data_IF_192237497119
#
_entry.id   IF_192237497119
#
_cell.length_a   1.000
_cell.length_b   1.000
_cell.length_c   1.000
_cell.angle_alpha   90.00
_cell.angle_beta   90.00
_cell.angle_gamma   90.00
#
_symmetry.space_group_name_H-M   'P 1'
#
loop_
_entity.id
_entity.type
_entity.pdbx_description
1 polymer ?
#
# COMPACT_ATOMS: atom_id res chain seq x y z
N UNK A 1 -4.33 2.29 7.12
CA UNK A 1 -4.15 1.13 5.70
C UNK A 1 -3.85 2.35 4.63
N UNK A 2 -3.11 1.58 4.18
CA UNK A 2 -2.69 2.89 2.94
C UNK A 2 -3.39 2.78 1.60
N UNK A 3 -3.32 3.43 0.60
CA UNK A 3 -3.98 3.61 -0.51
C UNK A 3 -3.14 3.84 -1.97
N UNK A 4 -2.84 3.00 -2.70
CA UNK A 4 -1.97 2.50 -4.03
C UNK A 4 -3.25 3.76 -5.20
N UNK A 5 -2.84 4.20 -6.14
CA UNK A 5 -3.78 5.10 -7.31
C UNK A 5 -2.80 5.06 -8.48
N UNK A 6 -3.01 5.61 -9.48
CA UNK A 6 -2.28 5.72 -10.90
C UNK A 6 -3.30 6.13 -12.06
N UNK A 7 -2.86 6.20 -12.96
CA UNK A 7 -3.11 6.36 -14.79
C UNK A 7 -2.39 5.81 -15.52
N UNK A 8 -2.71 5.01 -16.41
CA UNK A 8 -2.02 4.82 -17.84
C UNK A 8 -2.83 5.32 -18.82
N UNK A 9 -2.57 6.18 -19.72
CA UNK A 9 -2.58 7.10 -20.87
C UNK A 9 -1.40 6.25 -21.55
N UNK A 10 -2.09 5.40 -22.37
CA UNK A 10 -1.23 4.64 -23.59
C UNK A 10 -2.07 5.14 -24.79
N UNK A 11 -2.88 6.01 -25.18
CA UNK A 11 -3.15 7.05 -26.35
C UNK A 11 -2.23 8.06 -26.48
N UNK A 12 -1.50 8.38 -25.10
CA UNK A 12 -0.63 9.76 -25.43
C UNK A 12 -1.91 10.98 -25.67
N UNK A 13 -2.94 11.08 -25.06
CA UNK A 13 -3.98 11.63 -25.47
C UNK A 13 -4.35 12.85 -24.28
N UNK A 14 -3.37 12.95 -23.39
CA UNK A 14 -3.86 13.73 -21.67
C UNK A 14 -2.70 14.83 -21.96
N UNK A 15 -2.88 16.18 -21.77
CA UNK A 15 -2.15 16.90 -21.68
C UNK A 15 -1.44 16.42 -20.39
N UNK A 16 -0.28 17.29 -20.55
CA UNK A 16 0.56 17.07 -18.35
C UNK A 16 -0.48 17.80 -17.39
N UNK A 17 -1.01 18.97 -18.11
CA UNK A 17 -2.30 19.81 -17.00
C UNK A 17 -3.42 18.88 -16.81
N UNK A 18 -3.82 18.21 -17.56
CA UNK A 18 -4.84 16.99 -17.32
C UNK A 18 -4.46 16.32 -15.97
N UNK A 19 -3.39 15.29 -16.89
CA UNK A 19 -2.40 14.35 -15.85
C UNK A 19 -2.51 14.72 -14.22
N UNK A 20 -2.28 16.05 -14.10
CA UNK A 20 -1.33 16.51 -12.94
C UNK A 20 -3.08 16.85 -12.30
N UNK A 21 -3.68 16.79 -12.75
CA UNK A 21 -5.43 16.94 -12.24
C UNK A 21 -5.85 15.94 -12.20
N UNK A 22 -5.78 15.03 -12.49
CA UNK A 22 -6.36 13.62 -12.50
C UNK A 22 -5.64 12.94 -11.20
N UNK A 23 -4.23 12.68 -11.23
CA UNK A 23 -3.24 12.69 -10.38
C UNK A 23 -4.13 13.42 -8.98
N UNK A 24 -3.61 14.46 -8.80
CA UNK A 24 -4.47 15.11 -7.54
C UNK A 24 -5.85 14.63 -7.22
N UNK A 25 -6.89 14.71 -8.48
CA UNK A 25 -8.08 14.32 -7.67
C UNK A 25 -7.84 13.03 -7.15
N UNK A 26 -7.37 11.76 -7.62
CA UNK A 26 -7.16 10.61 -6.92
C UNK A 26 -6.55 10.71 -5.85
N UNK A 27 -5.13 11.09 -5.78
CA UNK A 27 -4.38 11.17 -4.55
C UNK A 27 -5.25 12.00 -3.52
N UNK A 28 -5.90 13.06 -3.42
CA UNK A 28 -6.51 13.67 -2.73
C UNK A 28 -7.59 12.85 -1.82
N UNK A 29 -8.80 11.86 -3.03
CA UNK A 29 -9.95 10.79 -2.82
C UNK A 29 -8.94 9.72 -1.72
N UNK A 30 -7.64 9.44 -1.63
CA UNK A 30 -6.80 8.25 -1.19
C UNK A 30 -6.49 8.42 0.09
N UNK A 31 -6.50 9.90 0.39
CA UNK A 31 -6.42 10.47 2.12
C UNK A 31 -7.26 9.68 2.91
N UNK A 32 -8.59 9.20 2.69
CA UNK A 32 -9.83 8.71 3.42
C UNK A 32 -8.97 7.33 4.00
N UNK A 33 -6.93 6.86 3.43
CA UNK A 33 -7.05 5.51 4.13
C UNK A 33 -5.04 6.10 4.51
N UNK A 34 -5.11 7.03 4.04
CA UNK A 34 -3.48 7.51 4.38
C UNK A 34 -3.21 8.65 4.25
N UNK A 35 -2.83 9.64 5.27
CA UNK A 35 -2.19 11.09 5.02
C UNK A 35 -1.00 11.64 5.56
N UNK A 36 -0.40 10.47 6.50
CA UNK A 36 1.29 10.67 6.42
C UNK A 36 2.23 11.14 5.20
N UNK A 37 2.03 10.74 4.30
CA UNK A 37 3.00 10.95 3.41
C UNK A 37 2.16 10.15 1.38
N UNK A 38 2.82 11.25 1.03
CA UNK A 38 2.05 11.05 -0.53
C UNK A 38 2.92 10.80 -1.45
N UNK A 39 3.10 10.06 -2.36
CA UNK A 39 4.68 9.92 -3.50
C UNK A 39 3.77 9.45 -4.70
N UNK A 40 4.20 9.96 -6.10
CA UNK A 40 4.19 9.26 -7.50
C UNK A 40 5.58 9.20 -7.90
N UNK A 41 5.55 7.79 -8.87
CA UNK A 41 6.48 7.90 -9.59
C UNK A 41 6.23 7.48 -11.08
N UNK A 42 7.08 8.06 -12.55
CA UNK A 42 6.58 8.00 -13.59
C UNK A 42 7.75 7.90 -14.10
N UNK A 43 7.78 8.11 -15.74
CA UNK A 43 8.79 8.40 -16.27
C UNK A 43 8.88 9.43 -17.03
N UNK A 44 10.41 9.85 -17.41
CA UNK A 44 10.39 11.19 -18.03
C UNK A 44 11.73 11.40 -18.71
N UNK A 45 11.24 11.03 -20.27
CA UNK A 45 12.83 11.02 -21.22
C UNK A 45 13.68 9.89 -21.23
N UNK A 46 12.98 8.99 -20.56
CA UNK A 46 13.65 7.50 -20.17
C UNK A 46 14.05 7.40 -19.39
N UNK A 47 13.97 8.01 -17.73
CA UNK A 47 14.23 8.56 -16.35
C UNK A 47 13.38 8.12 -15.60
N UNK A 48 13.27 7.23 -14.70
CA UNK A 48 12.53 7.57 -13.50
C UNK A 48 12.69 8.11 -12.78
N UNK A 49 11.30 8.84 -12.56
CA UNK A 49 10.99 10.00 -11.41
C UNK A 49 10.41 9.52 -10.65
N UNK A 50 10.96 10.12 -9.27
CA UNK A 50 10.21 9.64 -8.21
C UNK A 50 10.08 11.08 -7.28
N UNK A 51 8.56 11.33 -6.98
CA UNK A 51 8.31 12.56 -6.33
C UNK A 51 7.31 12.39 -4.65
N UNK A 52 7.78 12.63 -3.87
CA UNK A 52 7.52 11.84 -2.17
C UNK A 52 7.55 13.11 -1.49
N UNK A 53 7.02 13.24 -0.42
CA UNK A 53 6.61 14.28 0.51
C UNK A 53 6.11 13.41 1.91
N UNK A 54 6.38 13.74 3.22
CA UNK A 54 5.66 13.72 4.16
C UNK A 54 4.66 14.64 4.49
N UNK A 55 3.86 14.53 3.58
CA UNK A 55 2.52 15.18 3.54
C UNK A 55 1.13 14.48 3.04
N UNK A 56 -0.45 15.13 3.49
CA UNK A 56 -1.16 14.68 3.00
C UNK A 56 -1.22 15.23 1.44
N UNK A 57 -2.26 14.20 0.33
CA UNK A 57 -2.26 14.49 -1.03
C UNK A 57 -2.78 15.87 -1.13
N UNK A 58 -3.75 16.14 -0.16
CA UNK A 58 -4.13 17.58 -0.43
C UNK A 58 -3.16 19.00 -0.50
N UNK A 59 -2.35 18.42 -0.09
CA UNK A 59 -1.03 19.56 0.22
C UNK A 59 0.03 19.56 -1.20
N UNK A 60 -0.01 18.03 -1.70
CA UNK A 60 1.27 18.06 -2.63
C UNK A 60 0.51 18.96 -3.97
N UNK A 61 1.65 19.46 -4.66
CA UNK A 61 1.22 20.00 -6.12
C UNK A 61 1.89 19.15 -6.84
N UNK A 62 1.34 18.61 -7.95
CA UNK A 62 1.82 17.48 -9.10
C UNK A 62 1.90 18.04 -10.06
N UNK A 63 2.91 18.12 -10.95
CA UNK A 63 3.49 18.56 -12.53
C UNK A 63 4.06 17.16 -13.06
N UNK A 64 3.39 17.18 -13.42
CA UNK A 64 3.31 16.06 -14.47
C UNK A 64 3.76 16.31 -15.86
N UNK A 65 4.99 15.66 -16.62
CA UNK A 65 5.29 16.24 -17.89
C UNK A 65 4.23 15.61 -18.77
N UNK A 66 3.95 16.15 -20.38
CA UNK A 66 3.19 15.50 -20.97
C UNK A 66 3.67 14.30 -21.64
N UNK A 67 4.77 14.00 -21.77
CA UNK A 67 5.39 12.30 -22.30
C UNK A 67 5.36 11.56 -21.15
N UNK A 68 4.98 11.98 -19.46
CA UNK A 68 4.71 11.03 -18.66
C UNK A 68 3.25 10.51 -18.36
N UNK A 69 3.39 8.86 -18.81
CA UNK A 69 2.50 7.91 -19.63
C UNK A 69 1.66 7.40 -18.89
N UNK A 70 2.69 6.43 -17.55
CA UNK A 70 2.16 5.71 -16.62
C UNK A 70 2.83 6.45 -15.21
N UNK A 71 1.76 6.59 -14.61
CA UNK A 71 2.09 7.42 -13.14
C UNK A 71 1.58 6.69 -12.26
N UNK A 72 2.40 5.96 -11.61
CA UNK A 72 1.47 5.28 -10.23
C UNK A 72 1.84 6.19 -9.20
N UNK A 73 1.36 5.73 -7.89
CA UNK A 73 0.75 6.53 -6.62
C UNK A 73 0.61 6.11 -5.41
N UNK A 74 1.03 6.45 -4.42
CA UNK A 74 1.04 6.01 -3.15
C UNK A 74 0.60 6.77 -2.10
N UNK A 75 -0.31 6.73 -1.20
CA UNK A 75 -0.88 7.47 -0.22
C UNK A 75 -0.52 6.85 1.38
N UNK A 76 0.06 7.31 2.18
CA UNK A 76 0.64 6.25 3.58
C UNK A 76 -0.27 6.66 4.72
N UNK A 77 -0.08 5.69 5.22
CA UNK A 77 -0.79 5.51 6.69
C UNK A 77 0.82 4.56 7.38
N UNK A 78 0.84 5.43 8.28
CA UNK A 78 2.20 4.68 8.92
C UNK A 78 1.89 3.87 9.65
N UNK A 79 2.42 2.17 9.40
CA UNK A 79 2.20 1.43 10.43
C UNK A 79 3.66 1.11 10.81
N UNK A 80 4.85 1.20 10.28
CA UNK A 80 6.00 1.05 10.65
C UNK A 80 7.20 2.19 10.26
N UNK A 81 8.25 2.24 10.70
CA UNK A 81 9.21 3.85 10.59
C UNK A 81 8.71 5.24 10.52
N UNK A 82 9.57 6.04 10.50
CA UNK A 82 8.61 7.32 10.18
C UNK A 82 8.44 7.41 9.86
N UNK A 83 7.05 8.35 9.33
CA UNK A 83 6.86 8.89 7.91
C UNK A 83 7.66 10.41 7.58
N UNK A 84 7.82 10.81 8.55
CA UNK A 84 8.88 12.13 8.69
C UNK A 84 10.52 11.89 7.99
N UNK A 85 10.92 10.66 7.99
CA UNK A 85 11.88 10.23 7.10
C UNK A 85 11.61 10.01 5.83
N UNK A 86 11.52 10.50 4.73
CA UNK A 86 11.08 10.78 3.22
C UNK A 86 11.92 9.45 2.55
N UNK A 87 12.95 9.27 3.06
CA UNK A 87 13.27 7.00 2.26
C UNK A 87 11.71 6.44 2.78
N UNK A 88 11.45 6.63 4.19
CA UNK A 88 10.28 5.67 4.46
C UNK A 88 8.83 5.85 3.53
N UNK A 89 8.69 6.42 2.93
CA UNK A 89 7.58 6.85 1.62
C UNK A 89 7.94 6.21 0.67
N UNK A 90 6.49 5.70 -0.36
CA UNK A 90 6.31 5.15 -1.19
C UNK A 90 6.14 6.01 -2.15
N UNK A 91 6.40 6.04 -3.50
CA UNK A 91 7.02 4.48 -4.23
C UNK A 91 8.79 4.28 -3.27
N UNK A 92 8.99 3.40 -3.49
CA UNK A 92 10.70 3.06 -3.53
C UNK A 92 11.05 2.93 -4.50
N UNK A 93 12.51 3.62 -4.71
CA UNK A 93 13.33 3.38 -5.62
C UNK A 93 14.12 1.76 -5.92
N UNK A 94 13.82 0.92 -6.27
CA UNK A 94 15.08 -0.04 -6.53
C UNK A 94 15.78 -0.01 -8.26
N UNK A 95 16.73 -0.99 -8.08
CA UNK A 95 17.23 -1.69 -9.15
C UNK A 95 17.85 -3.15 -9.55
N UNK A 96 17.16 -3.75 -10.39
CA UNK A 96 17.43 -5.24 -10.58
C UNK A 96 18.22 -5.40 -11.87
N UNK A 97 19.60 -5.57 -11.58
CA UNK A 97 20.83 -5.10 -13.20
C UNK A 97 20.16 -4.21 -13.37
N UNK A 98 20.17 -3.92 -14.99
CA UNK A 98 20.29 -2.08 -15.36
C UNK A 98 18.97 -1.88 -15.41
N UNK A 99 18.02 -2.67 -14.61
CA UNK A 99 16.13 -1.85 -14.82
C UNK A 99 15.96 -1.33 -13.43
N UNK A 100 16.18 0.00 -13.47
CA UNK A 100 15.51 0.59 -12.46
C UNK A 100 14.03 0.53 -12.42
N UNK A 101 13.50 0.52 -11.24
CA UNK A 101 12.11 0.42 -10.96
C UNK A 101 11.14 1.14 -9.60
N UNK A 102 10.02 1.65 -9.43
CA UNK A 102 9.31 1.86 -8.42
C UNK A 102 8.48 0.98 -7.99
N UNK A 103 8.13 0.84 -6.55
CA UNK A 103 7.27 0.00 -6.05
C UNK A 103 6.53 0.39 -5.04
N UNK A 104 5.50 -0.04 -4.70
CA UNK A 104 4.82 0.79 -4.20
C UNK A 104 3.65 -0.61 -3.14
N UNK A 105 3.48 -0.35 -2.09
CA UNK A 105 2.71 -1.43 -0.96
C UNK A 105 1.49 -0.74 -0.23
N UNK A 106 0.72 -1.57 -0.56
CA UNK A 106 -0.62 -1.47 0.34
C UNK A 106 -0.79 -2.41 0.92
N UNK A 107 -0.58 -3.14 2.35
CA UNK A 107 -0.19 -4.00 3.62
C UNK A 107 0.58 -3.45 4.45
N UNK A 108 0.79 -4.88 5.02
CA UNK A 108 1.39 -5.13 6.47
C UNK A 108 2.49 -6.20 5.88
N UNK A 109 3.83 -6.54 5.80
CA UNK A 109 4.67 -7.83 5.43
C UNK A 109 5.30 -8.24 7.28
N UNK A 110 4.99 -9.53 7.27
CA UNK A 110 5.19 -9.81 8.66
C UNK A 110 6.54 -11.31 8.77
N UNK A 111 7.56 -11.08 7.86
CA UNK A 111 8.78 -11.86 7.65
C UNK A 111 9.80 -11.18 7.20
N UNK A 112 9.87 -9.67 6.89
CA UNK A 112 10.76 -8.54 6.76
C UNK A 112 11.81 -9.18 7.19
N UNK A 113 12.22 -9.42 8.26
CA UNK A 113 13.63 -9.49 9.57
C UNK A 113 13.88 -10.46 8.81
N UNK A 114 13.44 -11.32 9.11
CA UNK A 114 13.49 -13.03 8.58
C UNK A 114 14.02 -13.10 7.42
N UNK A 115 13.63 -12.72 6.29
CA UNK A 115 13.69 -12.62 4.77
C UNK A 115 15.32 -12.25 4.98
N UNK A 116 15.58 -10.81 5.56
CA UNK A 116 16.50 -9.92 5.24
C UNK A 116 17.66 -10.52 5.72
N UNK A 117 17.62 -11.92 6.96
CA UNK A 117 18.97 -12.64 7.65
C UNK A 117 18.97 -13.64 6.64
N UNK A 118 17.91 -14.54 6.47
CA UNK A 118 17.65 -15.85 5.64
C UNK A 118 18.66 -15.65 4.21
N UNK A 119 18.11 -14.20 3.32
CA UNK A 119 18.82 -14.26 1.95
C UNK A 119 20.04 -13.22 2.12
N UNK A 120 20.23 -12.58 3.52
CA UNK A 120 21.47 -11.87 3.96
C UNK A 120 21.31 -10.61 2.57
N UNK A 121 20.52 -9.90 2.79
CA UNK A 121 20.09 -8.66 2.29
C UNK A 121 20.86 -7.86 2.39
N UNK A 122 21.36 -6.47 1.56
CA UNK A 122 21.89 -5.65 1.99
C UNK A 122 21.37 -4.70 3.46
N UNK A 123 21.98 -4.26 4.15
CA UNK A 123 21.65 -3.43 5.22
C UNK A 123 21.00 -1.48 4.82
N UNK A 124 19.89 -2.06 5.06
CA UNK A 124 19.22 -0.44 4.74
C UNK A 124 18.92 0.62 5.24
N UNK A 125 18.89 1.91 5.92
CA UNK A 125 18.65 3.06 6.41
C UNK A 125 16.67 2.97 6.53
N UNK A 126 16.11 2.33 5.27
CA UNK A 126 14.89 2.76 5.12
C UNK A 126 13.80 1.08 6.64
N UNK A 127 12.92 1.71 7.33
CA UNK A 127 12.76 1.16 8.44
C UNK A 127 11.50 0.14 7.77
N UNK A 128 10.85 0.36 6.47
CA UNK A 128 9.71 -0.51 6.63
C UNK A 128 8.81 -1.75 6.34
N UNK A 129 8.71 -2.32 6.71
CA UNK A 129 8.44 -3.93 6.10
C UNK A 129 8.47 -3.77 4.56
N UNK A 130 8.07 -3.12 3.89
CA UNK A 130 7.52 -2.82 2.39
C UNK A 130 8.74 -2.67 1.69
N UNK A 131 9.71 -2.50 2.14
CA UNK A 131 11.49 -2.63 1.28
C UNK A 131 11.54 -3.54 1.14
N UNK A 132 11.52 -5.07 1.45
CA UNK A 132 12.16 -6.41 1.77
C UNK A 132 11.39 -6.61 0.19
N UNK A 133 10.29 -6.00 -0.43
CA UNK A 133 9.84 -6.69 -1.51
C UNK A 133 10.67 -5.86 -2.79
N UNK A 134 10.87 -5.09 -1.98
CA UNK A 134 11.88 -4.17 -3.07
C UNK A 134 13.58 -4.93 -3.14
N UNK A 135 14.11 -5.30 -2.78
CA UNK A 135 15.16 -6.04 -1.97
C UNK A 135 15.23 -7.52 -2.57
N UNK A 136 14.26 -8.08 -2.77
CA UNK A 136 14.16 -9.63 -3.13
C UNK A 136 14.02 -9.33 -4.54
N UNK A 137 13.15 -8.74 -5.02
CA UNK A 137 13.62 -8.22 -6.75
C UNK A 137 14.89 -7.71 -7.37
N UNK A 138 15.71 -6.55 -6.29
CA UNK A 138 17.26 -6.41 -7.01
C UNK A 138 18.43 -7.69 -7.21
N UNK A 139 17.80 -8.48 -5.42
CA UNK A 139 18.37 -9.81 -5.33
C UNK A 139 18.33 -10.83 -6.79
N UNK A 140 17.42 -10.85 -7.60
CA UNK A 140 17.40 -11.22 -9.08
C UNK A 140 18.13 -10.80 -10.20
N UNK A 141 18.25 -9.49 -9.72
CA UNK A 141 18.73 -8.64 -11.20
C UNK A 141 18.07 -8.69 -11.81
N UNK A 142 16.49 -8.75 -12.84
CA UNK A 142 16.41 -9.00 -13.38
C UNK A 142 14.81 -8.26 -13.32
N UNK A 143 13.73 -7.40 -13.68
CA UNK A 143 12.51 -7.37 -13.27
C UNK A 143 11.99 -7.92 -14.65
N UNK A 144 10.88 -9.04 -13.82
CA UNK A 144 9.71 -9.26 -14.88
C UNK A 144 8.98 -10.34 -14.22
N UNK A 145 7.80 -11.04 -14.98
CA UNK A 145 6.47 -11.46 -13.81
C UNK A 145 6.91 -12.35 -13.52
N UNK A 146 8.04 -13.41 -13.84
CA UNK A 146 8.89 -14.57 -12.54
C UNK A 146 9.64 -13.94 -11.87
N UNK A 147 10.08 -12.95 -11.34
CA UNK A 147 10.91 -12.36 -10.08
C UNK A 147 9.91 -11.51 -9.46
N UNK A 148 8.68 -10.99 -10.04
CA UNK A 148 7.85 -10.42 -8.80
C UNK A 148 6.51 -11.87 -8.57
N UNK A 149 6.86 -12.69 -9.23
CA UNK A 149 6.07 -13.86 -8.37
C UNK A 149 6.94 -14.71 -7.41
N UNK A 150 8.55 -15.11 -8.14
CA UNK A 150 9.13 -14.93 -7.14
C UNK A 150 9.45 -14.51 -5.77
N UNK A 151 9.35 -13.12 -5.77
CA UNK A 151 9.12 -12.12 -4.44
C UNK A 151 8.13 -12.02 -4.01
N UNK A 152 6.98 -12.60 -4.93
CA UNK A 152 5.53 -12.61 -3.79
C UNK A 152 5.23 -14.01 -3.05
N UNK A 153 5.84 -14.99 -3.88
CA UNK A 153 5.96 -16.49 -3.20
C UNK A 153 7.10 -16.73 -1.80
N UNK A 154 7.50 -15.61 -1.16
CA UNK A 154 8.79 -15.31 -0.19
C UNK A 154 7.93 -14.88 0.96
N UNK A 155 6.95 -13.69 0.40
CA UNK A 155 6.11 -12.58 1.36
C UNK A 155 5.29 -13.28 1.68
N UNK A 156 5.01 -13.40 3.50
CA UNK A 156 4.30 -13.70 4.54
C UNK A 156 3.30 -11.94 5.16
N UNK A 157 2.27 -12.19 4.78
CA UNK A 157 1.41 -10.90 5.36
C UNK A 157 0.41 -10.68 4.48
N UNK A 158 0.04 -9.35 4.57
CA UNK A 158 -1.74 -8.77 3.31
C UNK A 158 -0.69 -7.88 2.50
N UNK A 159 -1.04 -7.76 1.16
CA UNK A 159 -0.38 -7.14 0.56
C UNK A 159 -1.23 -6.76 -1.15
N UNK A 160 -0.69 -5.76 -1.40
CA UNK A 160 -0.81 -5.65 -2.88
C UNK A 160 -0.09 -4.60 -3.11
N UNK A 161 0.87 -4.91 -4.29
CA UNK A 161 1.86 -3.72 -5.19
C UNK A 161 1.96 -3.13 -6.01
N UNK A 162 2.02 -2.19 -6.17
CA UNK A 162 2.24 -1.76 -7.92
C UNK A 162 3.54 -1.81 -8.18
N UNK A 163 4.31 -2.01 -9.30
CA UNK A 163 5.18 -1.77 -9.77
C UNK A 163 5.64 -1.35 -11.05
N UNK A 164 6.11 -0.16 -11.29
CA UNK A 164 6.70 0.75 -12.42
C UNK A 164 7.96 0.58 -13.06
N UNK A 165 8.10 0.09 -14.17
CA UNK A 165 9.33 -0.25 -15.08
C UNK A 165 9.85 1.01 -15.93
N UNK A 166 11.14 1.34 -16.35
CA UNK A 166 11.28 2.29 -17.17
C UNK A 166 10.84 2.20 -18.55
N UNK A 167 10.60 1.14 -18.80
CA UNK A 167 9.89 0.88 -20.22
C UNK A 167 8.22 1.14 -19.95
N UNK A 168 7.74 2.20 -18.81
CA UNK A 168 6.01 2.26 -18.85
C UNK A 168 5.19 0.97 -18.54
N UNK A 169 5.91 -0.34 -18.49
CA UNK A 169 5.40 -1.25 -17.83
C UNK A 169 4.71 -1.48 -16.38
N UNK A 170 3.12 -1.41 -16.17
CA UNK A 170 2.92 -1.13 -14.78
C UNK A 170 2.72 -3.07 -14.24
N UNK A 171 2.32 -3.10 -13.24
CA UNK A 171 2.46 -4.50 -12.63
C UNK A 171 1.62 -4.13 -11.02
N UNK A 172 0.79 -5.56 -11.06
CA UNK A 172 -0.26 -4.86 -10.14
C UNK A 172 0.35 -6.84 -9.56
N UNK A 173 0.71 -6.96 -8.55
CA UNK A 173 1.13 -8.41 -8.02
C UNK A 173 -0.11 -8.20 -6.71
N UNK A 174 -0.78 -8.78 -6.85
CA UNK A 174 -2.57 -9.14 -6.35
C UNK A 174 -2.63 -10.02 -5.53
N UNK A 175 -2.05 -9.67 -3.86
CA UNK A 175 -2.26 -10.54 -2.81
C UNK A 175 -3.91 -10.21 -2.48
N UNK A 176 -3.96 -10.28 -1.10
CA UNK A 176 -5.68 -10.18 -0.52
C UNK A 176 -5.80 -8.58 -0.21
N UNK A 177 -5.02 -7.64 -0.24
CA UNK A 177 -5.39 -6.38 -0.52
C UNK A 177 -6.29 -6.03 -1.84
N UNK A 178 -7.43 -5.15 -1.49
CA UNK A 178 -8.05 -4.49 -2.65
C UNK A 178 -7.43 -3.77 -3.95
N UNK A 179 -7.64 -3.86 -5.02
CA UNK A 179 -7.24 -2.91 -5.58
C UNK A 179 -8.29 -2.85 -7.11
N UNK A 180 -9.07 -2.23 -7.32
CA UNK A 180 -10.01 -1.70 -8.69
C UNK A 180 -9.23 -0.61 -9.93
N UNK A 181 -9.53 -1.35 -10.79
CA UNK A 181 -8.65 -1.28 -12.21
C UNK A 181 -10.15 -0.83 -12.90
N UNK A 182 -10.04 0.60 -13.61
CA UNK A 182 -11.09 0.75 -14.73
C UNK A 182 -10.07 1.07 -16.18
N UNK A 183 -10.50 0.88 -17.04
CA UNK A 183 -10.04 0.83 -18.50
C UNK A 183 -11.55 1.54 -19.25
N UNK A 184 -11.40 2.64 -20.40
CA UNK A 184 -11.47 2.85 -21.06
C UNK A 184 -11.16 3.21 -22.50
N UNK A 185 -11.52 1.99 -23.51
CA UNK A 185 -11.03 1.94 -24.58
C UNK A 185 -10.68 3.06 -24.92
N UNK A 186 -11.76 3.97 -25.48
CA UNK A 186 -12.08 4.93 -26.45
C UNK A 186 -11.24 6.08 -26.06
N UNK A 187 -11.06 6.28 -25.00
CA UNK A 187 -10.27 7.40 -24.50
C UNK A 187 -8.50 7.08 -24.25
N UNK A 188 -8.25 5.71 -24.22
CA UNK A 188 -7.05 4.81 -24.48
C UNK A 188 -6.34 5.13 -22.93
N UNK A 189 -7.23 5.06 -21.76
CA UNK A 189 -6.75 5.02 -20.43
C UNK A 189 -7.13 4.47 -19.43
N UNK A 190 -6.03 3.87 -18.50
CA UNK A 190 -6.58 3.13 -17.71
C UNK A 190 -6.27 4.08 -16.39
N UNK A 191 -7.48 3.96 -15.20
CA UNK A 191 -6.95 4.65 -13.80
C UNK A 191 -7.22 3.78 -12.62
N UNK A 192 -6.71 3.50 -11.72
CA UNK A 192 -6.77 2.98 -10.46
C UNK A 192 -7.00 3.40 -9.10
N UNK A 193 -7.68 3.00 -8.50
CA UNK A 193 -7.05 3.08 -6.58
C UNK A 193 -7.28 1.49 -5.86
N UNK A 194 -6.65 1.94 -4.92
CA UNK A 194 -7.06 0.95 -3.79
C UNK A 194 -8.18 0.17 -3.34
N UNK A 195 -9.43 1.06 -3.80
CA UNK A 195 -10.67 0.51 -3.47
C UNK A 195 -12.09 1.35 -4.85
N UNK A 196 -13.13 0.24 -5.30
CA UNK A 196 -13.93 0.98 -6.08
C UNK A 196 -14.45 2.34 -5.45
N UNK A 197 -15.20 2.77 -4.22
CA UNK A 197 -15.90 4.06 -3.55
C UNK A 197 -14.65 4.81 -4.09
N UNK A 198 -13.35 4.65 -3.56
CA UNK A 198 -12.22 5.75 -3.93
C UNK A 198 -12.04 5.88 -4.78
N UNK A 199 -12.03 5.54 -6.08
CA UNK A 199 -12.08 5.56 -7.51
C UNK A 199 -13.03 6.20 -7.80
N UNK A 200 -14.78 5.32 -7.18
CA UNK A 200 -15.91 6.42 -8.04
C UNK A 200 -15.70 8.16 -7.10
N UNK A 201 -15.65 7.84 -6.12
CA UNK A 201 -15.49 9.32 -5.24
C UNK A 201 -14.49 10.15 -6.18
N UNK A 202 -13.39 9.76 -6.53
CA UNK A 202 -12.23 10.69 -7.31
C UNK A 202 -12.89 11.25 -8.61
N UNK A 203 -13.37 10.18 -9.62
CA UNK A 203 -14.29 9.91 -10.89
C UNK A 203 -14.98 11.30 -10.66
N UNK A 204 -15.68 11.13 -9.55
CA UNK A 204 -17.32 11.90 -9.58
C UNK A 204 -16.75 13.78 -9.78
N UNK A 205 -15.25 14.20 -8.80
CA UNK A 205 -14.16 15.15 -9.02
C UNK A 205 -13.94 15.57 -9.81
N UNK A 206 -13.64 15.12 -10.89
CA UNK A 206 -12.70 15.17 -12.23
C UNK A 206 -13.60 16.00 -13.34
N UNK A 207 -12.73 16.68 -13.73
CA UNK A 207 -13.14 18.04 -14.64
C UNK A 207 -13.55 16.98 -15.72
N UNK A 208 -13.27 16.30 -16.33
CA UNK A 208 -13.71 15.41 -17.21
C UNK A 208 -14.64 14.20 -17.07
N UNK A 209 -15.54 13.91 -18.00
CA UNK A 209 -15.88 12.42 -18.14
C UNK A 209 -15.66 11.42 -18.86
N UNK A 210 -15.26 10.58 -18.28
CA UNK A 210 -14.50 9.59 -19.67
C UNK A 210 -15.64 8.53 -20.01
N UNK A 211 -17.31 8.73 -19.51
CA UNK A 211 -18.13 7.43 -19.52
C UNK A 211 -17.73 6.24 -18.85
N UNK A 212 -18.81 5.12 -19.54
CA UNK A 212 -19.08 4.48 -18.26
C UNK A 212 -17.44 3.15 -18.93
N UNK A 213 -17.04 2.78 -17.92
CA UNK A 213 -15.85 2.35 -17.56
C UNK A 213 -15.87 0.69 -17.94
N UNK A 214 -15.07 -0.20 -18.55
CA UNK A 214 -14.39 -1.47 -18.54
C UNK A 214 -13.91 -2.01 -17.11
N UNK A 215 -14.37 -2.34 -16.12
CA UNK A 215 -13.49 -3.18 -15.29
C UNK A 215 -12.61 -3.95 -15.25
N UNK A 216 -11.12 -3.93 -14.73
CA UNK A 216 -10.49 -4.66 -15.04
C UNK A 216 -10.04 -5.82 -13.82
N UNK A 217 -10.41 -7.07 -14.03
CA UNK A 217 -10.62 -8.23 -12.52
C UNK A 217 -9.24 -8.37 -12.79
N UNK A 218 -8.66 -8.65 -11.23
CA UNK A 218 -7.73 -9.33 -10.93
C UNK A 218 -7.86 -10.12 -9.53
N UNK A 219 -7.03 -11.30 -9.64
CA UNK A 219 -7.64 -11.92 -8.60
C UNK A 219 -6.86 -12.08 -7.48
N UNK A 220 -6.74 -12.45 -5.97
CA UNK A 220 -6.08 -12.81 -5.06
C UNK A 220 -4.81 -14.20 -6.15
N UNK A 221 -3.34 -13.91 -6.09
CA UNK A 221 -2.17 -14.88 -6.26
C UNK A 221 -2.48 -14.91 -7.48
N UNK A 222 -2.86 -13.08 -8.35
CA UNK A 222 -2.60 -13.25 -9.67
C UNK A 222 -1.54 -11.64 -9.97
N UNK A 223 -0.78 -11.67 -10.79
CA UNK A 223 0.02 -10.40 -11.43
C UNK A 223 -0.39 -10.09 -12.73
N UNK A 224 -1.22 -9.10 -12.60
CA UNK A 224 -1.31 -8.11 -13.85
C UNK A 224 -0.10 -7.40 -14.95
N UNK A 225 0.32 -7.89 -15.51
CA UNK A 225 1.18 -6.61 -16.28
C UNK A 225 0.10 -5.88 -17.44
N UNK A 226 0.20 -4.59 -17.67
CA UNK A 226 -0.15 -3.70 -18.20
C UNK A 226 0.81 -2.96 -19.08
N UNK A 227 1.51 -3.91 -20.27
CA UNK A 227 2.53 -2.72 -21.32
C UNK A 227 2.36 -1.36 -21.54
N UNK A 228 2.62 -0.38 -21.99
CA UNK A 228 2.81 0.76 -22.65
C UNK A 228 2.28 1.05 -23.94
N UNK A 229 1.65 0.01 -24.56
CA UNK A 229 1.13 -0.47 -25.13
C UNK A 229 -0.50 -0.89 -25.23
N UNK A 230 -1.11 -1.00 -23.73
CA UNK A 230 -2.05 -1.64 -22.87
C UNK A 230 -1.75 -2.84 -23.40
N UNK A 231 -1.20 -3.93 -23.65
CA UNK A 231 -0.99 -4.74 -23.48
C UNK A 231 -0.71 -6.13 -22.06
N UNK A 232 -2.15 -6.61 -21.74
CA UNK A 232 -1.99 -6.75 -20.55
C UNK A 232 -2.18 -8.52 -20.48
N UNK A 233 -0.84 -9.16 -19.79
CA UNK A 233 -0.05 -10.00 -19.48
C UNK A 233 -1.14 -11.05 -17.81
N UNK A 234 -1.10 -12.02 -17.64
CA UNK A 234 -0.97 -12.27 -16.32
C UNK A 234 -0.11 -13.27 -16.36
N UNK A 235 -0.08 -13.35 -14.55
CA UNK A 235 1.20 -14.55 -14.41
C UNK A 235 0.67 -14.83 -13.27
N UNK A 236 0.14 -16.38 -12.30
CA UNK A 236 -0.20 -16.80 -11.35
C UNK A 236 1.07 -16.83 -10.19
N UNK A 237 0.98 -16.77 -8.95
CA UNK A 237 1.65 -16.86 -8.17
C UNK A 237 1.21 -17.67 -6.89
N UNK A 238 2.08 -18.74 -6.18
CA UNK A 238 1.04 -19.29 -4.94
C UNK A 238 0.89 -18.21 -3.68
N UNK A 239 -0.02 -17.99 -3.47
CA UNK A 239 -1.12 -17.03 -2.36
C UNK A 239 -1.06 -17.58 -0.75
N UNK A 240 -0.70 -18.74 -0.97
CA UNK A 240 -0.61 -19.77 0.67
C UNK A 240 -0.30 -18.95 1.51
N UNK A 241 0.66 -18.00 1.65
CA UNK A 241 1.21 -17.45 2.13
C UNK A 241 0.53 -16.29 3.11
N UNK A 242 -0.55 -15.46 1.94
CA UNK A 242 -1.22 -14.71 2.47
C UNK A 242 -1.98 -14.95 4.11
N UNK A 243 -1.53 -13.81 4.53
CA UNK A 243 -2.26 -13.68 6.20
C UNK A 243 -2.09 -15.13 6.41
N UNK A 244 -0.87 -15.48 7.03
CA UNK A 244 -0.53 -17.22 7.64
C UNK A 244 -1.16 -16.41 9.46
N UNK A 245 -1.59 -15.30 9.80
CA UNK A 245 -1.82 -15.55 11.25
C UNK A 245 -3.04 -15.88 11.08
N UNK A 246 -3.63 -16.37 10.66
CA UNK A 246 -4.95 -17.04 10.71
C UNK A 246 -5.05 -18.88 10.66
N UNK A 247 -3.67 -19.19 10.18
CA UNK A 247 -3.22 -20.34 9.83
C UNK A 247 -2.51 -20.82 10.48
N UNK A 248 -1.64 -20.03 11.82
CA UNK A 248 -1.01 -20.10 13.31
C UNK A 248 -2.17 -20.26 14.48
N UNK A 249 -3.34 -19.27 14.36
CA UNK A 249 -4.10 -19.27 15.18
C UNK A 249 -5.18 -20.92 15.03
N UNK A 250 -5.51 -21.04 13.88
CA UNK A 250 -6.50 -22.51 13.73
C UNK A 250 -5.45 -23.79 13.81
N UNK A 251 -3.70 -23.97 13.79
CA UNK A 251 -3.14 -24.81 13.92
C UNK A 251 -3.08 -24.92 15.21
N UNK A 252 -3.10 -24.11 16.69
CA UNK A 252 -3.09 -24.23 17.61
C UNK A 252 -4.97 -24.70 17.99
N UNK A 253 -4.81 -26.10 18.83
CA UNK A 253 -6.22 -25.85 19.18
C UNK A 253 -6.56 -25.10 20.28
N UNK A 254 -7.03 -23.81 19.77
CA UNK A 254 -7.68 -23.66 21.19
C UNK A 254 -8.82 -24.03 21.36
N UNK A 255 -8.96 -24.87 22.47
CA UNK A 255 -10.02 -25.00 23.62
C UNK A 255 -9.89 -23.71 23.80
N UNK A 256 -11.24 -23.09 23.51
CA UNK A 256 -11.69 -21.49 23.96
C UNK A 256 -11.58 -21.77 25.56
N UNK A 257 -10.68 -21.26 25.75
CA UNK A 257 -10.86 -20.95 27.62
C UNK A 257 -12.00 -20.93 27.85
N UNK A 258 -12.64 -22.19 28.81
CA UNK A 258 -13.70 -21.50 29.48
C UNK A 258 -13.99 -20.23 30.32
N UNK A 259 -14.52 -20.00 30.56
CA UNK A 259 -14.90 -18.31 30.78
C UNK A 259 -14.35 -18.71 32.11
N UNK A 260 -13.08 -17.61 32.06
CA UNK A 260 -12.96 -17.25 33.69
C UNK A 260 -13.20 -16.67 33.47
N UNK A 261 -13.86 -16.59 34.83
CA UNK A 261 -13.74 -15.72 36.15
C UNK A 261 -13.05 -14.73 36.34
N UNK A 262 -13.10 -13.86 37.10
CA UNK A 262 -11.96 -13.05 36.20
C UNK A 262 -11.25 -12.90 38.18
N UNK A 263 -10.38 -13.76 38.25
CA UNK A 263 -9.65 -13.32 39.54
C UNK A 263 -7.66 -13.22 38.85
N UNK A 264 -6.95 -12.30 38.64
CA UNK A 264 -6.05 -12.89 38.50
C UNK A 264 -5.02 -11.42 37.65
N UNK A 265 -4.80 -11.59 36.38
CA UNK A 265 -4.32 -11.33 35.32
C UNK A 265 -5.04 -9.39 34.56
N UNK A 266 -6.54 -9.63 34.93
CA UNK A 266 -6.92 -8.56 34.55
C UNK A 266 -6.25 -6.95 34.71
N UNK A 267 -6.36 -6.94 36.20
CA UNK A 267 -5.51 -5.91 36.58
C UNK A 267 -4.05 -5.61 36.04
N UNK A 268 -3.52 -6.51 35.72
CA UNK A 268 -1.50 -6.33 34.74
C UNK A 268 -2.33 -5.54 33.21
N UNK A 269 -3.45 -6.08 32.44
CA UNK A 269 -3.40 -5.44 31.62
C UNK A 269 -3.90 -4.23 31.34
N UNK A 270 -4.93 -3.86 32.55
CA UNK A 270 -5.93 -2.09 32.73
C UNK A 270 -4.25 -1.75 32.78
N UNK A 271 -3.42 -1.88 33.85
CA UNK A 271 -2.28 -0.85 34.40
C UNK A 271 -1.22 -1.00 32.91
N UNK A 272 -1.07 -1.97 31.89
CA UNK A 272 -0.45 -1.71 30.96
C UNK A 272 -0.89 -0.68 29.79
N UNK A 273 -2.14 -0.67 29.54
CA UNK A 273 -3.39 -0.19 29.16
C UNK A 273 -3.06 1.38 29.46
N UNK A 274 -2.98 1.95 30.96
CA UNK A 274 -2.88 3.19 31.67
C UNK A 274 -1.71 3.38 31.37
N UNK A 275 -0.69 2.72 31.49
CA UNK A 275 1.08 3.12 30.27
C UNK A 275 0.99 3.68 29.10
N UNK A 276 0.51 2.68 28.44
CA UNK A 276 0.25 3.50 27.14
C UNK A 276 -0.38 4.08 26.51
N UNK A 277 -1.86 4.42 27.09
CA UNK A 277 -2.85 5.58 26.95
C UNK A 277 -1.60 7.31 27.78
N UNK A 278 -0.77 7.24 28.97
CA UNK A 278 -0.04 8.07 29.34
C UNK A 278 1.28 8.79 28.56
N UNK A 279 1.79 7.32 27.68
CA UNK A 279 2.48 7.46 26.09
C UNK A 279 2.00 8.18 25.22
N UNK A 280 0.55 8.26 24.63
CA UNK A 280 0.20 8.33 24.10
C UNK A 280 -0.63 9.95 24.16
N UNK A 281 -0.35 10.61 25.95
CA UNK A 281 -0.82 11.71 26.09
C UNK A 281 -2.20 11.62 26.57
N UNK A 282 -2.56 10.33 27.16
CA UNK A 282 -3.60 10.87 27.83
C UNK A 282 -3.85 10.31 29.19
N UNK A 283 -4.36 10.46 30.37
CA UNK A 283 -4.70 10.10 31.95
C UNK A 283 -4.77 8.36 31.71
N UNK A 284 -4.02 8.00 32.99
CA UNK A 284 -5.03 6.80 33.38
C UNK A 284 -6.13 7.23 33.85
N UNK A 285 -6.61 8.30 34.33
CA UNK A 285 -8.20 8.33 34.86
C UNK A 285 -9.16 8.37 33.43
N UNK A 286 -8.70 8.22 32.47
CA UNK A 286 -9.56 8.67 31.29
C UNK A 286 -9.91 7.62 30.86
N UNK A 287 -8.65 6.59 31.55
CA UNK A 287 -8.99 5.28 30.69
C UNK A 287 -10.18 4.01 31.94
N UNK A 288 -9.57 4.52 33.22
CA UNK A 288 -10.81 4.24 34.08
C UNK A 288 -12.45 5.02 33.97
N UNK A 289 -12.30 5.76 33.60
CA UNK A 289 -13.86 6.41 32.74
C UNK A 289 -14.06 5.28 31.79
N UNK A 290 -13.38 5.33 31.19
CA UNK A 290 -14.30 4.65 29.99
C UNK A 290 -14.59 3.33 29.84
N UNK A 291 -13.62 2.16 31.11
CA UNK A 291 -13.93 1.46 31.56
C UNK A 291 -15.37 1.29 32.46
N UNK A 292 -15.54 2.49 33.03
CA UNK A 292 -16.71 2.38 34.39
C UNK A 292 -17.96 2.68 33.46
N UNK A 293 -17.39 3.74 32.17
CA UNK A 293 -18.92 3.63 30.99
C UNK A 293 -19.32 2.12 30.34
N UNK A 294 -18.50 1.41 30.43
CA UNK A 294 -19.34 -0.13 30.04
C UNK A 294 -18.33 -0.13 29.01
N UNK A 295 -16.86 0.11 28.08
CA UNK A 295 -16.29 -0.15 27.32
C UNK A 295 -15.52 -1.36 28.22
N UNK A 296 -15.23 -2.42 26.89
CA UNK A 296 -13.89 -3.63 27.48
C UNK A 296 -12.75 -3.22 26.98
N UNK A 297 -11.55 -3.85 28.26
CA UNK A 297 -10.22 -3.13 27.57
C UNK A 297 -9.70 -3.54 26.12
N UNK A 298 -10.50 -3.95 25.57
CA UNK A 298 -10.04 -4.88 23.88
C UNK A 298 -10.27 -2.91 23.63
N UNK A 299 -11.37 -2.76 23.70
CA UNK A 299 -12.29 -1.57 23.03
C UNK A 299 -11.43 -0.70 23.63
N UNK A 300 -11.04 -0.20 24.73
CA UNK A 300 -9.97 0.70 25.04
C UNK A 300 -8.33 0.75 24.34
N UNK A 301 -8.02 -0.64 24.30
CA UNK A 301 -6.95 -0.66 23.38
C UNK A 301 -6.78 0.07 21.87
N UNK A 302 -7.97 -0.20 21.36
CA UNK A 302 -8.81 0.09 19.65
C UNK A 302 -8.66 1.39 19.91
N UNK A 303 -9.36 2.22 20.87
CA UNK A 303 -9.87 3.28 21.41
C UNK A 303 -8.31 4.73 20.79
N UNK A 304 -7.49 3.46 22.23
CA UNK A 304 -5.91 4.14 22.23
C UNK A 304 -4.93 4.42 21.02
N UNK A 305 -5.25 3.04 20.05
CA UNK A 305 -4.29 2.82 19.19
C UNK A 305 -5.02 3.84 17.46
N UNK A 306 -6.28 3.88 17.67
CA UNK A 306 -6.89 4.60 16.40
C UNK A 306 -6.75 6.42 16.55
N UNK A 307 -6.67 6.66 17.74
CA UNK A 307 -6.40 8.03 18.36
C UNK A 307 -7.76 8.96 17.93
N UNK A 308 -8.80 8.79 18.09
CA UNK A 308 -9.91 9.64 17.68
C UNK A 308 -11.09 9.50 18.95
N UNK A 309 -11.05 10.88 19.43
CA UNK A 309 -11.81 11.14 20.32
C UNK A 309 -12.69 12.10 19.07
#
# INVERSE_FOLDING_TARGET
MCCLFGLIDYGHTLSGKQKSRIISTLATACEVRGKDATGIAYNNNGKLCIYKRPLPASLMRFKIPADAHVIMGHTRMTTQGSAKKNHNNHPFLGQAGDDAFALAHNGVLWNDYELRREKLLPGTEIETDSYIAVQLVEQQKALHPQSLKNMAEELEGSFCFTVLDRQDNLYFVKGDNPICIYHWPAQQIYLYASTEEILKAALAKMPVSFGKPHPVLVSEGWILKITCDAVQTMTQFDATKLDTRWYYYSRWPVTPPAPKTPSGPVSEYINELKRMAERLGFSGREVDALLSDGFTADEVADFLYEGTF
#
